data_IF_222726050563
#
_entry.id   IF_222726050563
#
_cell.length_a   1.000
_cell.length_b   1.000
_cell.length_c   1.000
_cell.angle_alpha   90.00
_cell.angle_beta   90.00
_cell.angle_gamma   90.00
#
_symmetry.space_group_name_H-M   'P 1'
#
loop_
_entity.id
_entity.type
_entity.pdbx_description
1 polymer ?
#
# COMPACT_ATOMS: atom_id res chain seq x y z
N UNK A 1 15.45 28.11 -15.06
CA UNK A 1 16.14 27.52 -15.63
C UNK A 1 16.53 26.88 -14.33
N UNK A 2 15.80 25.82 -13.30
CA UNK A 2 15.85 25.08 -12.39
C UNK A 2 16.80 23.76 -12.40
N UNK A 3 18.13 23.77 -11.66
CA UNK A 3 18.89 22.64 -11.68
C UNK A 3 18.04 21.62 -10.69
N UNK A 4 17.89 20.76 -11.19
CA UNK A 4 17.61 19.33 -10.50
C UNK A 4 18.55 19.14 -9.69
N UNK A 5 18.72 19.11 -8.19
CA UNK A 5 19.47 18.40 -7.85
C UNK A 5 19.28 17.04 -7.11
N UNK A 6 19.64 16.10 -7.55
CA UNK A 6 19.50 14.52 -7.37
C UNK A 6 20.45 14.51 -6.27
N UNK A 7 19.72 13.79 -5.10
CA UNK A 7 20.50 13.19 -3.63
C UNK A 7 20.30 12.11 -3.77
N UNK A 8 21.61 11.53 -4.11
CA UNK A 8 21.32 9.56 -4.07
C UNK A 8 21.68 9.22 -2.82
N UNK A 9 21.29 9.08 -1.56
CA UNK A 9 21.58 8.12 -0.33
C UNK A 9 21.61 7.40 -0.63
N UNK A 10 22.77 6.69 -0.37
CA UNK A 10 23.38 5.56 0.19
C UNK A 10 23.77 5.20 1.53
N UNK A 11 23.01 4.83 1.62
CA UNK A 11 23.09 3.87 3.55
C UNK A 11 24.35 3.00 3.37
N UNK A 12 25.45 2.96 3.16
CA UNK A 12 26.47 1.94 3.55
C UNK A 12 25.89 1.41 5.07
N UNK A 13 25.35 0.54 5.36
CA UNK A 13 25.62 -0.44 6.10
C UNK A 13 26.56 -1.45 6.23
N UNK A 14 27.47 -1.34 6.66
CA UNK A 14 28.55 -2.50 6.74
C UNK A 14 28.20 -3.91 6.88
N UNK A 15 28.79 -4.28 5.45
CA UNK A 15 28.72 -5.61 5.72
C UNK A 15 27.14 -6.93 5.23
N UNK A 16 26.86 -6.15 4.29
CA UNK A 16 25.73 -6.84 3.34
C UNK A 16 25.93 -5.93 1.85
N UNK A 17 25.74 -5.89 0.43
CA UNK A 17 25.03 -5.50 -0.28
C UNK A 17 24.05 -4.59 0.40
N UNK A 18 24.19 -3.19 -0.22
CA UNK A 18 23.62 -2.11 0.61
C UNK A 18 22.03 -2.31 -0.19
N UNK A 19 20.74 -2.38 -0.08
CA UNK A 19 19.49 -2.07 -0.73
C UNK A 19 19.84 -0.33 -1.11
N UNK A 20 19.37 -0.72 -2.62
CA UNK A 20 19.64 1.00 -3.41
C UNK A 20 18.25 1.29 -2.89
N UNK A 21 17.84 1.98 -2.34
CA UNK A 21 16.97 3.44 -2.29
C UNK A 21 16.43 3.61 -2.89
N UNK A 22 15.00 4.06 -4.00
CA UNK A 22 14.94 4.89 -4.66
C UNK A 22 14.89 6.51 -3.98
N UNK A 23 15.37 7.84 -4.47
CA UNK A 23 14.91 8.81 -3.96
C UNK A 23 13.18 9.15 -3.53
N UNK A 24 12.63 9.18 -2.25
CA UNK A 24 11.62 9.58 -2.10
C UNK A 24 11.12 10.41 -3.14
N UNK A 25 10.20 10.61 -4.13
CA UNK A 25 10.26 10.99 -5.47
C UNK A 25 9.62 12.20 -4.58
N UNK A 26 10.81 13.46 -4.60
CA UNK A 26 10.59 14.81 -3.80
C UNK A 26 9.58 15.27 -4.25
N UNK A 27 8.51 16.06 -3.51
CA UNK A 27 7.10 17.02 -4.07
C UNK A 27 7.65 18.23 -3.31
N UNK A 28 6.61 18.68 -4.08
CA UNK A 28 5.94 20.36 -3.76
C UNK A 28 5.21 20.32 -2.05
N UNK A 29 4.91 21.57 -2.84
CA UNK A 29 4.29 22.03 -0.79
C UNK A 29 3.00 21.37 -0.66
N UNK A 30 2.67 20.16 -0.72
CA UNK A 30 1.61 19.05 -0.01
C UNK A 30 2.14 18.69 1.16
N UNK A 31 0.44 17.95 1.70
CA UNK A 31 0.72 17.91 2.72
C UNK A 31 0.23 16.13 3.37
N UNK A 32 0.04 15.75 2.15
CA UNK A 32 -0.29 14.20 2.33
C UNK A 32 1.03 13.80 1.28
N UNK A 33 1.30 12.24 1.85
CA UNK A 33 1.73 11.26 0.44
C UNK A 33 1.23 9.87 0.36
N UNK A 34 0.72 9.31 -0.86
CA UNK A 34 0.14 8.12 -1.25
C UNK A 34 1.71 7.80 -1.41
N UNK A 35 1.73 6.17 -1.23
CA UNK A 35 2.82 5.24 -1.65
C UNK A 35 1.93 4.19 -1.78
N UNK A 36 2.48 3.61 -2.95
CA UNK A 36 2.18 2.46 -3.72
C UNK A 36 2.56 1.85 -3.96
N UNK A 37 2.66 0.70 -3.68
CA UNK A 37 3.69 -0.78 -3.76
C UNK A 37 3.29 -2.00 -4.58
N UNK A 38 4.00 -1.86 -5.64
CA UNK A 38 3.34 -3.91 -6.06
C UNK A 38 3.97 -4.47 -5.59
N UNK A 39 3.52 -5.70 -6.16
CA UNK A 39 3.72 -7.46 -5.50
C UNK A 39 5.47 -7.92 -6.73
N UNK A 40 5.04 -9.46 -6.00
CA UNK A 40 6.73 -10.11 -6.42
C UNK A 40 6.52 -10.53 -8.08
N UNK A 41 7.05 -9.94 -8.89
CA UNK A 41 7.43 -10.12 -10.37
C UNK A 41 6.81 -9.36 -11.12
N UNK A 42 6.55 -8.10 -10.25
CA UNK A 42 5.75 -6.98 -10.79
C UNK A 42 6.64 -5.71 -10.74
N UNK A 43 6.53 -4.90 -11.22
CA UNK A 43 6.99 -3.28 -11.35
C UNK A 43 5.93 -2.12 -11.43
N UNK A 44 6.50 -1.06 -10.98
CA UNK A 44 5.72 0.16 -11.31
C UNK A 44 4.64 0.38 -12.64
N UNK A 45 5.39 -0.41 -13.53
CA UNK A 45 4.67 -0.06 -15.40
C UNK A 45 3.00 -0.81 -15.07
N UNK A 46 2.33 -2.05 -14.21
CA UNK A 46 1.81 -3.06 -14.19
C UNK A 46 0.53 -2.40 -13.75
N UNK A 47 0.14 -1.66 -12.34
CA UNK A 47 -0.40 -1.16 -11.78
C UNK A 47 -0.80 0.09 -11.41
N UNK A 48 0.77 0.29 -10.24
CA UNK A 48 1.01 1.44 -9.48
C UNK A 48 0.88 2.86 -10.42
N UNK A 49 1.18 2.94 -11.62
CA UNK A 49 0.97 4.14 -12.29
C UNK A 49 -0.32 4.21 -13.20
N UNK A 50 -1.05 3.07 -13.56
CA UNK A 50 -2.04 3.30 -13.71
C UNK A 50 -3.28 4.05 -12.51
N UNK A 51 -3.11 3.65 -11.39
CA UNK A 51 -3.91 4.11 -9.92
C UNK A 51 -3.38 5.49 -9.80
N UNK A 52 -2.40 5.48 -10.08
CA UNK A 52 -1.45 7.27 -10.02
C UNK A 52 -2.28 8.06 -10.93
N UNK A 53 -2.11 7.58 -12.54
CA UNK A 53 -2.41 8.58 -13.46
C UNK A 53 -4.36 8.31 -13.34
N UNK A 54 -5.22 7.40 -12.90
CA UNK A 54 -6.38 7.27 -12.82
C UNK A 54 -6.46 8.66 -11.65
N UNK A 55 -5.97 8.72 -10.66
CA UNK A 55 -5.86 9.69 -9.48
C UNK A 55 -5.63 11.30 -9.91
N UNK A 56 -4.45 11.47 -10.43
CA UNK A 56 -4.21 12.74 -11.47
C UNK A 56 -5.12 13.33 -11.71
N UNK A 57 -5.87 12.54 -12.93
CA UNK A 57 -7.04 12.62 -14.07
C UNK A 57 -8.18 13.07 -13.03
N UNK A 58 -8.44 12.48 -11.78
CA UNK A 58 -9.64 12.82 -11.50
C UNK A 58 -9.52 14.17 -10.46
N UNK A 59 -8.66 13.97 -9.90
CA UNK A 59 -8.15 15.15 -8.96
C UNK A 59 -7.68 16.27 -9.73
N UNK A 60 -7.05 15.82 -10.52
CA UNK A 60 -6.11 17.39 -11.31
C UNK A 60 -5.45 18.61 -10.38
N UNK A 61 -5.92 19.20 -10.29
CA UNK A 61 -5.38 20.67 -9.45
C UNK A 61 -5.75 20.53 -8.19
N UNK A 62 -6.90 19.96 -7.50
CA UNK A 62 -7.25 20.05 -6.41
C UNK A 62 -6.53 18.83 -5.67
N UNK A 63 -5.56 17.95 -6.11
CA UNK A 63 -4.87 16.75 -5.68
C UNK A 63 -3.93 17.90 -4.56
N UNK A 64 -4.19 17.08 -3.30
CA UNK A 64 -2.93 17.87 -2.19
C UNK A 64 -2.71 16.52 -1.70
N UNK A 65 -2.14 15.43 -2.59
CA UNK A 65 -1.33 14.31 -2.42
C UNK A 65 -0.15 14.32 -3.28
N UNK A 66 1.08 13.99 -2.90
CA UNK A 66 1.81 13.57 -3.54
C UNK A 66 2.07 11.49 -3.54
N UNK A 67 2.18 11.64 -4.64
CA UNK A 67 2.31 10.19 -5.39
C UNK A 67 3.10 9.35 -5.64
N UNK A 68 3.75 8.26 -4.97
CA UNK A 68 4.93 7.55 -4.79
C UNK A 68 4.56 6.31 -5.44
N UNK A 69 4.73 5.54 -7.01
CA UNK A 69 5.15 4.42 -6.75
C UNK A 69 6.18 3.96 -6.98
N UNK A 70 6.18 3.07 -5.86
CA UNK A 70 7.83 2.74 -5.36
C UNK A 70 7.94 1.44 -6.42
N UNK A 71 9.13 1.63 -6.90
CA UNK A 71 9.75 0.65 -7.62
C UNK A 71 10.52 0.00 -6.51
N UNK A 72 10.63 -1.72 -6.55
CA UNK A 72 11.28 -2.92 -5.54
C UNK A 72 11.66 -4.12 -6.40
N UNK A 73 11.71 -3.72 -7.48
CA UNK A 73 11.82 -5.20 -8.19
C UNK A 73 12.86 -5.99 -8.30
N UNK A 74 13.78 -4.99 -7.78
CA UNK A 74 15.03 -6.25 -7.70
C UNK A 74 15.08 -7.09 -6.23
N UNK A 75 14.24 -6.64 -5.31
CA UNK A 75 14.06 -6.92 -4.05
C UNK A 75 12.70 -7.76 -4.12
N UNK A 76 11.78 -7.51 -4.93
CA UNK A 76 10.65 -8.59 -5.50
C UNK A 76 10.75 -9.96 -6.20
N UNK A 77 12.08 -9.54 -6.71
CA UNK A 77 11.70 -10.99 -7.87
C UNK A 77 11.66 -12.53 -7.20
N UNK A 78 12.31 -12.70 -6.29
CA UNK A 78 12.11 -13.85 -5.50
C UNK A 78 11.09 -14.09 -4.70
N UNK A 79 9.39 -14.60 -4.64
CA UNK A 79 8.83 -15.25 -4.05
C UNK A 79 8.83 -15.47 -3.00
N UNK A 80 10.27 -16.60 -2.75
CA UNK A 80 10.35 -16.89 -1.67
C UNK A 80 11.50 -16.10 -0.81
N UNK A 81 11.74 -14.96 -1.03
CA UNK A 81 12.31 -13.95 -0.43
C UNK A 81 11.49 -12.70 0.12
N UNK A 82 10.80 -12.16 -0.96
CA UNK A 82 9.78 -11.15 -0.97
C UNK A 82 9.71 -10.68 0.15
N UNK A 83 9.37 -11.71 1.38
CA UNK A 83 8.58 -11.22 2.46
C UNK A 83 9.63 -10.12 3.36
N UNK A 84 10.73 -11.73 3.73
CA UNK A 84 11.95 -10.78 4.16
C UNK A 84 12.64 -9.21 3.77
N UNK A 85 12.67 -9.15 2.47
CA UNK A 85 13.31 -8.03 1.63
C UNK A 85 12.29 -7.20 1.68
N UNK A 86 11.13 -7.39 1.69
CA UNK A 86 10.07 -6.27 2.47
C UNK A 86 9.72 -5.47 3.05
N UNK A 87 10.02 -6.64 4.20
CA UNK A 87 10.08 -5.38 5.64
C UNK A 87 11.73 -5.17 5.57
N UNK A 88 12.60 -5.19 4.93
CA UNK A 88 13.71 -4.55 5.13
C UNK A 88 13.57 -3.59 4.33
N UNK A 89 13.34 -3.81 2.94
CA UNK A 89 13.18 -2.35 2.05
C UNK A 89 11.95 -1.15 3.06
N UNK A 90 10.90 -1.90 3.11
CA UNK A 90 10.01 -0.57 3.96
C UNK A 90 10.58 -0.24 5.27
N UNK A 91 11.42 -1.02 6.10
CA UNK A 91 11.86 -0.41 7.30
C UNK A 91 13.27 0.91 6.93
N UNK A 92 13.72 0.92 5.96
CA UNK A 92 14.73 1.73 4.85
C UNK A 92 13.64 2.99 4.62
N UNK A 93 12.74 2.39 3.85
CA UNK A 93 11.65 3.66 3.29
C UNK A 93 11.22 4.62 4.68
N UNK A 94 10.73 4.02 5.69
CA UNK A 94 10.06 4.43 6.76
C UNK A 94 11.29 5.68 7.32
N UNK A 95 12.80 5.03 7.34
CA UNK A 95 13.88 5.98 8.28
C UNK A 95 13.84 7.07 6.73
N UNK A 96 13.85 6.61 5.40
CA UNK A 96 13.96 7.27 4.39
C UNK A 96 13.03 8.71 4.62
N UNK A 97 12.01 8.61 5.12
CA UNK A 97 10.99 9.42 4.99
C UNK A 97 10.76 10.52 6.21
N UNK A 98 10.98 9.79 7.37
CA UNK A 98 11.71 10.24 8.98
C UNK A 98 13.03 11.44 8.64
N UNK A 99 13.43 10.90 7.72
CA UNK A 99 15.01 12.02 7.94
C UNK A 99 14.78 13.26 6.38
N UNK A 100 13.70 13.09 5.99
CA UNK A 100 13.36 14.17 4.76
C UNK A 100 12.92 15.01 5.32
N UNK A 101 13.06 16.33 4.45
CA UNK A 101 12.64 17.98 5.30
C UNK A 101 11.04 18.02 4.98
N UNK A 102 10.72 16.77 4.50
CA UNK A 102 8.67 17.58 4.20
C UNK A 102 7.80 16.91 5.02
N UNK A 103 7.22 17.93 5.51
CA UNK A 103 6.67 17.34 6.75
C UNK A 103 5.16 17.09 6.49
N UNK A 104 4.94 15.96 6.00
CA UNK A 104 3.59 15.41 5.83
C UNK A 104 2.94 15.15 7.27
N UNK A 105 1.32 15.51 6.92
CA UNK A 105 0.56 14.99 8.20
C UNK A 105 0.01 13.76 7.89
N UNK A 106 -0.37 13.39 6.85
CA UNK A 106 -1.62 12.18 6.30
C UNK A 106 -0.26 11.52 5.45
N UNK A 107 -0.15 9.94 5.94
CA UNK A 107 0.25 8.69 5.33
C UNK A 107 -0.66 7.40 4.52
N UNK A 108 -0.88 7.74 3.25
CA UNK A 108 -1.70 6.60 2.79
C UNK A 108 -0.91 5.14 1.96
N UNK A 109 -0.86 4.59 2.10
CA UNK A 109 -0.11 3.27 1.68
C UNK A 109 -0.75 1.92 1.24
N UNK A 110 -0.53 1.86 -0.12
CA UNK A 110 -1.37 0.83 -0.91
C UNK A 110 -0.20 -0.03 -1.16
N UNK A 111 -0.47 -1.26 -0.84
CA UNK A 111 0.07 -2.12 -1.64
C UNK A 111 -0.96 -3.31 -1.91
N UNK A 112 0.20 -4.46 -3.24
CA UNK A 112 -0.68 -5.38 -3.27
C UNK A 112 0.30 -6.92 -2.96
N UNK A 113 -0.59 -8.02 -2.76
CA UNK A 113 0.52 -9.11 -2.79
C UNK A 113 1.40 -9.14 -1.81
N UNK A 114 2.85 -9.53 -2.21
CA UNK A 114 4.12 -9.00 -1.28
C UNK A 114 4.49 -7.81 -0.92
N UNK A 115 4.40 -6.49 -1.66
CA UNK A 115 4.26 -5.44 -1.24
C UNK A 115 3.56 -4.93 0.02
N UNK A 116 2.44 -5.86 0.22
CA UNK A 116 1.99 -5.48 1.69
C UNK A 116 2.72 -5.44 2.81
N UNK A 117 4.01 -6.22 2.60
CA UNK A 117 5.38 -6.18 3.38
C UNK A 117 6.09 -5.40 3.73
N UNK A 118 6.19 -4.73 2.61
CA UNK A 118 7.09 -2.88 2.76
C UNK A 118 6.14 -2.04 3.26
N UNK A 119 4.79 -1.74 2.83
CA UNK A 119 4.26 -0.97 3.41
C UNK A 119 3.80 -1.46 5.14
N UNK A 120 3.92 -2.31 5.67
CA UNK A 120 3.49 -3.06 6.78
C UNK A 120 4.88 -2.18 7.58
N UNK A 121 5.81 -2.76 7.06
CA UNK A 121 7.39 -2.28 8.06
C UNK A 121 7.59 -0.55 8.11
N UNK A 122 7.11 -0.39 7.04
CA UNK A 122 7.21 1.33 6.49
C UNK A 122 6.62 1.96 7.31
N UNK A 123 4.83 1.41 7.76
CA UNK A 123 3.92 2.09 8.55
C UNK A 123 4.31 1.77 10.50
N UNK A 124 4.94 0.80 10.40
CA UNK A 124 6.05 0.22 11.80
C UNK A 124 7.33 1.07 11.77
N UNK A 125 7.74 1.69 11.38
CA UNK A 125 8.84 2.54 11.28
C UNK A 125 8.77 3.66 11.40
N UNK A 126 7.80 4.56 10.97
CA UNK A 126 6.74 5.44 11.19
C UNK A 126 5.57 5.75 12.40
N UNK A 127 5.08 4.63 12.45
CA UNK A 127 4.31 5.26 13.92
C UNK A 127 5.15 5.05 14.78
N UNK A 128 6.33 4.36 14.92
CA UNK A 128 7.24 3.84 16.26
C UNK A 128 8.13 5.48 16.56
N UNK A 129 8.34 6.19 15.48
CA UNK A 129 9.51 7.83 15.82
C UNK A 129 8.48 8.75 15.46
N UNK A 130 7.11 9.01 14.93
CA UNK A 130 6.58 10.16 14.19
C UNK A 130 5.12 9.65 15.07
N UNK A 131 4.63 10.06 15.96
CA UNK A 131 3.15 10.21 16.91
C UNK A 131 2.31 11.15 16.16
N UNK A 132 2.29 11.94 15.58
CA UNK A 132 1.55 13.22 14.70
C UNK A 132 1.25 13.17 13.19
N UNK A 133 2.14 12.07 12.67
CA UNK A 133 1.13 11.86 11.21
C UNK A 133 0.43 10.85 11.30
N UNK A 134 -1.06 11.06 10.72
CA UNK A 134 -1.91 10.01 11.10
C UNK A 134 -1.28 8.71 9.30
N UNK A 135 -2.05 7.42 9.79
CA UNK A 135 -1.07 6.16 9.02
C UNK A 135 -2.28 5.19 8.18
N UNK A 136 -2.78 5.66 7.07
CA UNK A 136 -3.76 5.10 6.40
C UNK A 136 -3.28 4.14 5.45
N UNK A 137 -3.70 2.39 5.91
CA UNK A 137 -3.44 1.48 5.15
C UNK A 137 -4.19 0.81 3.98
N UNK A 138 -3.88 0.24 2.93
CA UNK A 138 -5.20 -0.91 1.90
C UNK A 138 -4.11 -1.43 1.67
N UNK A 139 -4.17 -2.90 2.25
CA UNK A 139 -3.78 -3.88 1.58
C UNK A 139 -4.64 -4.58 0.24
N UNK A 140 -4.38 -4.82 -0.90
CA UNK A 140 -4.75 -5.55 -2.43
C UNK A 140 -3.82 -6.87 -2.04
N UNK A 141 -5.30 -7.84 -1.53
CA UNK A 141 -5.37 -9.45 -2.00
C UNK A 141 -3.83 -9.74 -1.23
N UNK A 142 -3.24 -9.30 -0.30
CA UNK A 142 -2.12 -9.61 0.82
C UNK A 142 -1.48 -10.79 0.71
N UNK A 143 -0.54 -11.16 0.17
CA UNK A 143 0.36 -12.43 0.62
C UNK A 143 0.90 -12.64 1.95
N UNK A 144 0.46 -13.59 3.11
CA UNK A 144 0.41 -13.26 4.12
C UNK A 144 1.15 -14.24 5.20
N UNK A 145 2.14 -15.23 4.19
CA UNK A 145 2.84 -15.87 4.21
C UNK A 145 4.73 -15.72 4.81
N UNK A 146 5.34 -15.79 6.17
CA UNK A 146 6.49 -14.99 5.80
C UNK A 146 7.75 -16.49 6.52
N UNK A 147 8.18 -16.72 5.06
CA UNK A 147 8.24 -17.97 5.41
C UNK A 147 8.14 -19.06 5.30
N UNK A 148 9.11 -19.98 5.19
CA UNK A 148 8.20 -21.88 5.06
C UNK A 148 7.19 -22.41 6.92
N UNK A 149 7.42 -21.39 7.75
CA UNK A 149 6.86 -21.74 8.70
C UNK A 149 5.69 -20.50 9.65
N UNK A 150 5.43 -20.08 8.90
CA UNK A 150 4.73 -18.91 9.36
C UNK A 150 3.50 -18.40 8.26
N UNK A 151 2.64 -19.34 7.97
CA UNK A 151 1.52 -19.17 6.52
C UNK A 151 0.53 -17.91 7.06
N UNK A 152 0.60 -17.57 8.59
CA UNK A 152 -0.35 -17.04 8.85
C UNK A 152 0.29 -15.66 9.35
N UNK A 153 1.06 -15.22 9.33
CA UNK A 153 2.36 -13.61 10.02
C UNK A 153 0.62 -11.99 9.47
N UNK A 154 1.32 -12.64 7.83
CA UNK A 154 0.15 -11.41 7.46
C UNK A 154 -1.01 -11.31 8.24
N UNK A 155 -1.62 -12.08 8.63
CA UNK A 155 -3.06 -11.96 9.08
C UNK A 155 -3.12 -11.36 10.02
N UNK A 156 -1.78 -12.01 11.10
CA UNK A 156 -1.67 -11.07 12.31
C UNK A 156 -1.53 -9.63 13.02
N UNK A 157 -0.45 -9.36 11.91
CA UNK A 157 0.44 -8.24 12.31
C UNK A 157 0.33 -7.24 10.45
N UNK A 158 -0.46 -7.78 9.37
CA UNK A 158 -1.01 -6.53 8.64
C UNK A 158 -1.93 -5.42 9.06
N UNK A 159 -1.58 -4.00 9.12
CA UNK A 159 -2.64 -3.12 9.66
C UNK A 159 -2.17 -2.63 11.35
N UNK A 160 -1.37 -3.36 11.79
CA UNK A 160 -1.14 -2.89 13.10
C UNK A 160 -0.60 -1.54 13.50
N UNK A 161 0.58 -0.98 12.48
CA UNK A 161 0.69 -0.13 12.83
C UNK A 161 0.12 1.09 12.23
N UNK A 162 -0.72 0.95 11.56
CA UNK A 162 -1.90 1.90 10.66
C UNK A 162 -2.82 2.60 12.10
N UNK A 163 -3.49 3.51 12.33
CA UNK A 163 -4.21 4.15 12.58
C UNK A 163 -6.03 3.61 12.15
N UNK A 164 -5.57 3.42 10.50
CA UNK A 164 -6.82 3.20 10.18
C UNK A 164 -6.36 1.94 8.77
N UNK A 165 -6.45 0.64 8.72
CA UNK A 165 -6.58 -0.08 8.12
C UNK A 165 -7.66 -0.56 6.81
N UNK A 166 -7.38 -1.20 6.01
CA UNK A 166 -8.53 -2.08 4.91
C UNK A 166 -7.82 -3.19 3.92
N UNK A 167 -8.60 -4.03 3.77
CA UNK A 167 -7.60 -4.85 3.33
C UNK A 167 -9.22 -5.70 2.17
N UNK A 168 -8.88 -4.79 0.60
CA UNK A 168 -9.38 -5.55 -0.25
C UNK A 168 -9.28 -7.03 -0.84
N UNK A 169 -9.86 -8.11 -0.86
CA UNK A 169 -9.59 -9.13 -0.74
C UNK A 169 -10.39 -9.92 -2.05
N UNK A 170 -10.55 -11.19 -2.79
CA UNK A 170 -11.40 -12.22 -2.78
C UNK A 170 -11.27 -13.28 -2.63
N UNK A 171 -11.75 -13.73 -2.01
CA UNK A 171 -12.12 -15.29 -1.20
C UNK A 171 -11.55 -16.57 -2.04
N UNK A 172 -11.51 -16.16 -3.44
CA UNK A 172 -11.64 -17.47 -4.34
C UNK A 172 -10.48 -17.37 -5.08
N UNK A 173 -9.37 -16.62 -4.79
CA UNK A 173 -7.81 -16.65 -4.86
C UNK A 173 -7.60 -18.24 -5.11
N UNK A 174 -6.93 -18.41 -6.36
CA UNK A 174 -6.00 -19.85 -5.82
C UNK A 174 -4.70 -19.88 -5.43
N UNK A 175 -4.17 -18.26 -5.05
CA UNK A 175 -2.75 -17.95 -4.81
C UNK A 175 -2.95 -18.77 -2.66
N UNK A 176 -1.86 -19.21 -2.37
CA UNK A 176 -1.77 -19.45 -1.24
C UNK A 176 -1.20 -18.10 -0.63
N UNK A 177 -1.74 -18.15 0.40
CA UNK A 177 -2.20 -17.03 1.88
C UNK A 177 -2.36 -15.88 1.53
N UNK A 178 -3.67 -15.78 0.19
CA UNK A 178 -3.89 -14.23 -0.20
C UNK A 178 -5.14 -13.97 0.33
N UNK A 179 -6.03 -15.20 0.41
CA UNK A 179 -7.72 -14.85 0.92
C UNK A 179 -7.41 -14.77 2.43
N UNK A 180 -7.15 -14.30 3.26
CA UNK A 180 -6.98 -14.24 4.62
C UNK A 180 -7.39 -13.14 4.90
N UNK A 181 -8.34 -12.90 5.90
CA UNK A 181 -8.84 -12.29 6.60
C UNK A 181 -7.67 -11.32 7.73
N UNK A 182 -7.51 -10.13 7.41
CA UNK A 182 -6.57 -9.10 8.44
C UNK A 182 -7.19 -9.18 9.67
N UNK A 183 -6.42 -9.42 11.01
CA UNK A 183 -7.22 -8.78 12.03
C UNK A 183 -7.11 -7.36 12.95
N UNK A 184 -5.83 -6.66 11.66
CA UNK A 184 -6.04 -5.52 11.99
C UNK A 184 -6.60 -4.50 10.99
N UNK A 185 -7.10 -5.28 10.20
CA UNK A 185 -7.73 -4.05 8.86
C UNK A 185 -9.45 -4.17 8.69
N UNK A 186 -9.94 -4.04 8.32
CA UNK A 186 -11.16 -4.04 7.85
C UNK A 186 -11.18 -4.76 6.82
N UNK A 187 -12.03 -5.88 6.45
CA UNK A 187 -12.09 -6.48 5.11
C UNK A 187 -13.14 -6.70 3.94
N UNK A 188 -13.00 -5.97 3.04
CA UNK A 188 -13.51 -5.96 2.12
C UNK A 188 -13.55 -6.94 1.12
N UNK A 189 -14.45 -8.01 1.45
CA UNK A 189 -14.73 -9.27 -0.08
C UNK A 189 -15.21 -8.35 -1.00
N UNK A 190 -14.49 -7.99 -2.52
CA UNK A 190 -14.89 -7.75 -3.20
C UNK A 190 -15.35 -9.50 -4.60
N UNK A 191 -15.39 -10.26 -4.00
CA UNK A 191 -15.14 -11.38 -5.03
C UNK A 191 -16.80 -11.55 -6.26
N UNK A 192 -17.52 -10.85 -5.74
CA UNK A 192 -18.67 -10.85 -6.20
C UNK A 192 -18.89 -9.20 -7.57
N UNK A 193 -18.30 -9.07 -7.27
CA UNK A 193 -18.14 -7.67 -8.17
C UNK A 193 -17.53 -8.08 -9.59
N UNK A 194 -16.36 -9.05 -9.52
CA UNK A 194 -15.38 -9.84 -10.21
C UNK A 194 -16.59 -10.07 -11.95
N UNK A 195 -16.09 -9.04 -12.89
CA UNK A 195 -16.95 -9.51 -13.94
C UNK A 195 -16.86 -10.90 -14.51
N UNK A 196 -18.11 -11.97 -14.80
CA UNK A 196 -17.89 -13.34 -15.30
C UNK A 196 -17.04 -13.45 -16.29
N UNK A 197 -16.69 -12.26 -17.36
CA UNK A 197 -15.31 -12.51 -18.40
C UNK A 197 -14.05 -12.33 -17.86
N UNK A 198 -14.18 -12.12 -16.40
CA UNK A 198 -12.83 -11.79 -16.08
C UNK A 198 -11.32 -12.56 -16.26
N UNK A 199 -10.49 -12.50 -16.52
CA UNK A 199 -9.59 -13.58 -16.88
C UNK A 199 -9.21 -14.61 -15.19
N UNK A 200 -9.93 -15.62 -15.73
CA UNK A 200 -9.32 -16.44 -14.54
C UNK A 200 -7.84 -16.78 -14.27
N UNK A 201 -7.03 -16.83 -14.73
CA UNK A 201 -5.57 -16.89 -14.61
C UNK A 201 -4.86 -15.48 -14.11
N UNK A 202 -5.77 -14.24 -13.71
CA UNK A 202 -5.77 -12.94 -13.04
C UNK A 202 -6.08 -12.91 -11.83
N UNK A 203 -6.92 -13.70 -11.48
CA UNK A 203 -7.88 -13.24 -10.06
C UNK A 203 -7.41 -12.61 -8.80
N UNK A 204 -5.85 -13.08 -8.35
CA UNK A 204 -5.39 -12.46 -7.93
C UNK A 204 -4.80 -10.66 -8.18
N UNK A 205 -5.33 -10.33 -9.12
CA UNK A 205 -5.60 -8.95 -9.70
C UNK A 205 -6.68 -8.04 -9.65
N UNK A 206 -8.07 -8.86 -9.11
CA UNK A 206 -9.34 -8.58 -9.29
C UNK A 206 -9.02 -7.21 -8.16
N UNK A 207 -8.59 -7.53 -6.67
CA UNK A 207 -8.88 -6.35 -5.97
C UNK A 207 -8.12 -4.95 -6.63
N UNK A 208 -7.16 -5.07 -7.44
CA UNK A 208 -6.51 -4.14 -7.81
C UNK A 208 -7.16 -3.72 -8.57
N UNK A 209 -7.69 -3.92 -9.69
CA UNK A 209 -8.70 -3.53 -10.95
C UNK A 209 -9.67 -2.97 -10.30
N UNK A 210 -10.57 -3.17 -8.97
CA UNK A 210 -11.55 -2.71 -8.50
C UNK A 210 -10.75 -1.82 -8.08
N UNK A 211 -10.03 -1.96 -6.76
CA UNK A 211 -9.33 -0.49 -5.95
C UNK A 211 -9.11 0.67 -7.51
N UNK A 212 -8.53 0.12 -8.36
CA UNK A 212 -8.56 1.46 -9.28
C UNK A 212 -9.40 2.31 -10.28
N UNK A 213 -10.63 1.52 -10.43
CA UNK A 213 -11.66 1.56 -11.15
C UNK A 213 -12.23 2.53 -9.88
N UNK A 214 -12.22 2.25 -8.57
CA UNK A 214 -13.38 2.99 -7.33
C UNK A 214 -12.68 4.55 -7.39
N UNK A 215 -11.66 4.10 -8.28
CA UNK A 215 -11.15 6.28 -7.75
C UNK A 215 -12.17 7.07 -9.27
N UNK A 216 -12.87 6.49 -9.79
CA UNK A 216 -13.91 7.15 -10.78
C UNK A 216 -15.19 6.94 -10.58
N UNK A 217 -15.43 5.68 -10.04
CA UNK A 217 -16.60 4.96 -9.94
C UNK A 217 -17.53 4.52 -8.77
N UNK A 218 -16.64 4.66 -7.76
CA UNK A 218 -17.48 4.32 -6.27
C UNK A 218 -16.95 5.01 -5.01
N UNK A 219 -17.93 5.88 -5.31
CA UNK A 219 -18.08 6.71 -3.65
C UNK A 219 -17.74 7.07 -2.67
N UNK A 220 -18.11 5.46 -2.29
CA UNK A 220 -18.89 4.98 -1.14
C UNK A 220 -17.63 4.10 -0.13
N UNK A 221 -16.56 3.34 -1.45
CA UNK A 221 -15.55 2.20 -0.75
C UNK A 221 -14.32 2.27 -1.65
N UNK A 222 -13.14 1.85 -1.08
CA UNK A 222 -12.38 1.97 -2.29
C UNK A 222 -11.21 3.12 -2.09
N UNK A 223 -10.82 3.35 -3.23
CA UNK A 223 -9.99 4.91 -3.12
C UNK A 223 -11.39 5.74 -2.52
N UNK A 224 -12.04 5.76 -2.39
CA UNK A 224 -13.12 6.93 -1.49
C UNK A 224 -12.51 7.20 -0.15
N UNK A 225 -12.22 6.31 0.06
CA UNK A 225 -11.64 6.13 1.80
C UNK A 225 -10.13 6.89 1.83
N UNK A 226 -9.35 6.97 0.95
CA UNK A 226 -8.88 8.34 1.28
C UNK A 226 -9.13 9.72 0.86
N UNK A 227 -9.93 10.40 0.39
CA UNK A 227 -10.73 10.95 0.36
C UNK A 227 -11.68 11.06 2.12
N UNK A 228 -12.37 10.87 2.07
CA UNK A 228 -12.90 10.44 3.70
C UNK A 228 -12.11 10.60 5.04
N UNK A 229 -10.93 10.17 4.95
CA UNK A 229 -10.09 10.11 5.35
C UNK A 229 -9.09 11.65 6.04
N UNK A 230 -8.90 11.82 4.79
CA UNK A 230 -8.87 13.81 4.71
C UNK A 230 -9.52 14.85 5.48
N UNK A 231 -10.86 14.55 4.60
CA UNK A 231 -12.51 15.34 5.22
C UNK A 231 -12.91 15.68 6.12
N UNK A 232 -12.99 13.84 6.38
CA UNK A 232 -13.45 14.07 7.66
C UNK A 232 -12.89 13.41 8.52
N UNK A 233 -11.94 12.52 8.67
CA UNK A 233 -10.91 11.97 9.54
C UNK A 233 -11.42 10.39 9.50
N UNK A 234 -9.93 9.66 10.37
CA UNK A 234 -9.71 8.41 9.74
C UNK A 234 -11.13 7.99 11.18
N UNK A 235 -11.61 8.91 12.00
CA UNK A 235 -12.59 8.14 13.08
C UNK A 235 -13.61 7.70 12.58
N UNK A 236 -13.62 8.64 11.31
CA UNK A 236 -15.28 8.21 10.26
C UNK A 236 -15.40 7.14 10.04
N UNK A 237 -14.18 6.88 9.36
CA UNK A 237 -13.63 5.22 8.47
C UNK A 237 -13.86 4.01 9.45
N UNK A 238 -13.14 4.56 10.80
CA UNK A 238 -13.12 3.29 12.11
C UNK A 238 -14.36 3.48 12.63
N UNK A 239 -15.23 4.06 12.47
CA UNK A 239 -17.24 3.78 12.52
C UNK A 239 -17.59 3.38 11.74
N UNK A 240 -17.16 3.98 10.80
CA UNK A 240 -18.45 2.67 9.64
C UNK A 240 -17.50 1.09 9.11
N UNK A 241 -16.66 1.23 9.29
CA UNK A 241 -15.66 -0.22 8.79
C UNK A 241 -14.85 -0.61 10.30
N UNK A 242 -15.44 -1.15 10.98
CA UNK A 242 -14.21 -1.33 12.12
C UNK A 242 -13.70 -2.34 11.68
N UNK A 243 -12.42 -2.77 12.54
CA UNK A 243 -11.13 -3.53 12.63
C UNK A 243 -11.60 -4.90 12.80
N UNK A 244 -10.96 -5.38 11.95
CA UNK A 244 -11.42 -7.00 12.24
C UNK A 244 -12.72 -7.37 11.17
N UNK A 245 -13.54 -6.83 11.11
CA UNK A 245 -14.87 -7.09 11.02
C UNK A 245 -14.88 -7.48 9.02
N UNK A 246 -15.70 -8.09 8.63
CA UNK A 246 -15.88 -8.14 7.33
C UNK A 246 -17.38 -7.52 6.71
N UNK A 247 -17.03 -6.53 5.50
CA UNK A 247 -18.18 -6.08 4.54
C UNK A 247 -18.01 -6.83 3.14
N UNK A 248 -19.05 -7.79 2.73
CA UNK A 248 -18.98 -8.55 1.86
C UNK A 248 -19.82 -6.44 0.51
N UNK A 249 -18.90 -6.31 -0.94
CA UNK A 249 -19.45 -5.47 -1.47
C UNK A 249 -19.69 -6.16 -2.45
N UNK A 250 -21.13 -5.46 -2.55
CA UNK A 250 -22.19 -5.96 -3.28
C UNK A 250 -22.77 -4.37 -4.63
N UNK A 251 -22.90 -4.81 -5.72
CA UNK A 251 -23.56 -3.38 -6.79
C UNK A 251 -25.44 -3.32 -5.80
#
# INVERSE_FOLDING_TARGET
MYAFIVFLFIMAISGCSGVLLEDLPGPTVAKNLLVVVHGSGDTPKDWPNALRAAIEKEYGDGLDWDIWTYDWDVYAASRMTASGDGLVVGQLLGEALLESPYDYQHLHLVAHSAGSYVIHALAQTVSTQKSDMTIHATYLDPFTANGFFDWSYGQREFGRHADYAENFMNVDDPVPSTNNLLEHAHNFDVTALRPDDYDNTKTHWWPVDYYRESVANDERVGYAHSQTALEEGLDTLKSQFPKGEVTMVND
#
